data_IF_767835638811
#
_entry.id   IF_767835638811
#
_cell.length_a   1.000
_cell.length_b   1.000
_cell.length_c   1.000
_cell.angle_alpha   90.00
_cell.angle_beta   90.00
_cell.angle_gamma   90.00
#
_symmetry.space_group_name_H-M   'P 1'
#
loop_
_entity.id
_entity.type
_entity.pdbx_description
1 polymer ?
#
# COMPACT_ATOMS: atom_id res chain seq x y z
N UNK A 1 5.37 25.72 -1.06
CA UNK A 1 4.03 25.05 -0.53
C UNK A 1 3.62 25.22 0.87
N UNK A 2 5.03 25.62 2.04
CA UNK A 2 5.02 25.51 3.57
C UNK A 2 5.67 26.93 3.82
N UNK A 3 5.37 27.36 4.96
CA UNK A 3 6.64 28.46 5.34
C UNK A 3 7.09 27.67 6.86
N UNK A 4 6.46 26.90 7.55
CA UNK A 4 7.25 25.96 8.87
C UNK A 4 6.13 25.13 8.86
N UNK A 5 6.75 24.16 9.37
CA UNK A 5 6.23 22.49 10.56
C UNK A 5 6.84 22.36 11.89
N UNK A 6 5.70 22.25 12.34
CA UNK A 6 5.92 20.80 13.64
C UNK A 6 6.11 19.64 13.12
N UNK A 7 6.92 18.96 14.01
CA UNK A 7 6.04 17.34 14.14
C UNK A 7 6.44 16.62 15.50
N UNK A 8 5.55 16.22 16.15
CA UNK A 8 5.03 15.76 17.44
C UNK A 8 5.13 14.30 16.94
N UNK A 9 6.10 12.84 17.83
CA UNK A 9 5.52 11.55 18.04
C UNK A 9 5.54 11.06 16.64
N UNK A 10 6.28 11.74 15.61
CA UNK A 10 6.27 11.09 13.96
C UNK A 10 7.38 11.46 13.78
N UNK A 11 7.92 10.70 12.89
CA UNK A 11 9.19 11.64 11.64
C UNK A 11 8.95 10.72 10.48
N UNK A 12 9.44 11.41 9.30
CA UNK A 12 9.61 10.75 8.10
C UNK A 12 10.51 9.74 7.89
N UNK A 13 11.23 9.50 8.80
CA UNK A 13 11.95 8.37 8.86
C UNK A 13 11.81 6.98 9.47
N UNK A 14 10.95 7.22 10.07
CA UNK A 14 10.32 6.13 11.16
C UNK A 14 10.16 4.89 10.61
N UNK A 15 10.36 3.87 10.95
CA UNK A 15 10.59 2.31 10.12
C UNK A 15 9.39 1.71 9.55
N UNK A 16 8.42 2.57 10.00
CA UNK A 16 6.82 1.88 10.16
C UNK A 16 6.37 3.34 8.86
N UNK A 17 7.47 4.07 8.93
CA UNK A 17 6.38 5.89 7.66
C UNK A 17 6.77 5.09 6.21
N UNK A 18 7.99 4.60 5.94
CA UNK A 18 8.60 3.96 4.28
C UNK A 18 8.48 2.48 4.09
N UNK A 19 7.88 1.96 3.53
CA UNK A 19 8.37 0.78 3.05
C UNK A 19 9.31 0.25 1.50
N UNK A 20 10.24 -0.37 1.53
CA UNK A 20 10.97 -0.82 0.33
C UNK A 20 10.65 -0.97 -0.77
N UNK A 21 10.34 -0.56 -1.68
CA UNK A 21 10.37 -1.01 -3.30
C UNK A 21 9.48 -2.42 -3.02
N UNK A 22 8.68 -3.15 -3.87
CA UNK A 22 8.37 -4.36 -3.84
C UNK A 22 7.43 -5.13 -2.75
N UNK A 23 8.34 -4.71 -1.53
CA UNK A 23 6.81 -4.94 -0.27
C UNK A 23 5.75 -4.88 -0.83
N UNK A 24 5.40 -3.14 -0.66
CA UNK A 24 4.03 -2.57 -0.96
C UNK A 24 3.73 -3.99 -1.84
N UNK A 25 4.06 -4.14 -3.08
CA UNK A 25 3.40 -4.93 -4.43
C UNK A 25 3.34 -6.38 -3.84
N UNK A 26 4.21 -7.05 -3.06
CA UNK A 26 4.33 -8.46 -2.42
C UNK A 26 3.10 -8.47 -1.36
N UNK A 27 2.50 -7.38 -0.53
CA UNK A 27 1.79 -7.25 0.10
C UNK A 27 0.00 -7.00 -0.62
N UNK A 28 0.26 -6.46 -1.32
CA UNK A 28 -1.08 -6.37 -2.12
C UNK A 28 -1.22 -7.82 -2.67
N UNK A 29 -0.04 -8.52 -3.62
CA UNK A 29 -0.75 -9.69 -4.07
C UNK A 29 -1.50 -10.55 -3.40
N UNK A 30 -0.48 -10.85 -2.11
CA UNK A 30 -0.99 -11.24 -0.35
C UNK A 30 -2.34 -10.96 -0.34
N UNK A 31 -2.52 -9.72 -0.16
CA UNK A 31 -4.15 -9.57 -0.22
C UNK A 31 -4.89 -9.88 -0.94
N UNK A 32 -4.78 -9.87 -2.08
CA UNK A 32 -5.42 -10.52 -3.74
C UNK A 32 -5.85 -11.75 -3.60
N UNK A 33 -4.89 -12.73 -2.37
CA UNK A 33 -4.79 -14.03 -2.43
C UNK A 33 -5.69 -14.22 -1.58
N UNK A 34 -6.02 -13.23 -0.41
CA UNK A 34 -6.65 -13.72 0.68
C UNK A 34 -8.05 -13.35 0.25
N UNK A 35 -8.81 -12.45 -0.60
CA UNK A 35 -9.67 -12.00 -1.36
C UNK A 35 -10.16 -13.08 -2.57
N UNK A 36 -9.55 -14.26 -2.56
CA UNK A 36 -9.40 -15.39 -3.83
C UNK A 36 -9.57 -14.63 -5.23
N UNK A 37 -8.88 -12.88 -5.32
CA UNK A 37 -8.85 -12.07 -6.05
C UNK A 37 -7.56 -13.01 -7.64
N UNK A 38 -7.70 -12.73 -8.89
CA UNK A 38 -6.65 -13.25 -9.93
C UNK A 38 -5.12 -12.37 -9.16
N UNK A 39 -4.54 -12.86 -9.76
CA UNK A 39 -3.17 -11.97 -9.36
C UNK A 39 -2.37 -12.26 -10.76
N UNK A 40 -2.68 -12.29 -11.70
CA UNK A 40 -2.11 -11.85 -13.22
C UNK A 40 -1.90 -10.95 -13.76
N UNK A 41 -2.21 -10.11 -13.27
CA UNK A 41 -2.14 -8.43 -13.63
C UNK A 41 -2.55 -7.70 -12.35
N UNK A 42 -2.11 -6.54 -12.70
CA UNK A 42 -2.41 -5.14 -11.24
C UNK A 42 -3.89 -4.91 -11.51
N UNK A 43 -4.43 -4.58 -13.28
CA UNK A 43 -5.77 -4.09 -13.78
C UNK A 43 -7.00 -5.16 -12.85
N UNK A 44 -6.45 -6.08 -12.71
CA UNK A 44 -7.72 -7.31 -12.31
C UNK A 44 -7.12 -7.50 -10.75
N UNK A 45 -6.12 -7.04 -9.81
CA UNK A 45 -6.18 -6.87 -8.40
C UNK A 45 -7.01 -5.39 -8.44
N UNK A 46 -6.80 -4.78 -8.83
CA UNK A 46 -7.45 -3.19 -8.63
C UNK A 46 -8.83 -3.18 -8.92
N UNK A 47 -9.55 -3.91 -10.24
CA UNK A 47 -10.61 -4.27 -10.14
C UNK A 47 -11.62 -5.28 -9.44
N UNK A 48 -10.96 -5.70 -8.34
CA UNK A 48 -11.52 -6.94 -7.68
C UNK A 48 -11.45 -6.20 -6.66
N UNK A 49 -10.22 -5.30 -6.06
CA UNK A 49 -10.55 -4.70 -5.26
C UNK A 49 -11.82 -2.85 -4.83
N UNK A 50 -12.46 -3.15 -5.94
CA UNK A 50 -12.84 -1.78 -6.43
C UNK A 50 -14.87 -2.70 -6.30
N UNK A 51 -14.26 -4.10 -6.73
CA UNK A 51 -16.03 -4.71 -6.33
C UNK A 51 -16.22 -5.18 -5.34
N UNK A 52 -15.23 -5.63 -4.07
CA UNK A 52 -15.80 -6.07 -3.18
C UNK A 52 -16.73 -5.17 -2.43
N UNK A 53 -17.52 -5.75 -2.14
CA UNK A 53 -18.43 -5.26 -1.12
C UNK A 53 -18.77 -5.70 0.18
#
# INVERSE_FOLDING_TARGET
>A
LFHRAISMSGTALAPWANIPPGVARSRAIKLAQLFNCSVVCSKMILDCFKNQK
#
